data_IF_889130296788
#
_entry.id   IF_889130296788
#
_cell.length_a   1.000
_cell.length_b   1.000
_cell.length_c   1.000
_cell.angle_alpha   90.00
_cell.angle_beta   90.00
_cell.angle_gamma   90.00
#
_symmetry.space_group_name_H-M   'P 1'
#
loop_
_entity.id
_entity.type
_entity.pdbx_description
1 polymer ?
#
# COMPACT_ATOMS: atom_id res chain seq x y z
N UNK A 1 -10.04 -2.27 -4.81
CA UNK A 1 -10.22 -1.90 -5.51
C UNK A 1 -9.45 -0.92 -6.20
N UNK A 2 -8.89 0.12 -6.28
CA UNK A 2 -7.74 0.95 -6.40
C UNK A 2 -6.56 0.04 -6.95
N UNK A 3 -5.87 -1.02 -6.08
CA UNK A 3 -5.13 -1.60 -6.25
C UNK A 3 -5.31 -2.86 -7.64
N UNK A 4 -6.53 -3.21 -7.93
CA UNK A 4 -6.98 -4.27 -8.96
C UNK A 4 -6.80 -3.11 -10.63
N UNK A 5 -7.59 -2.12 -10.04
CA UNK A 5 -7.36 -1.32 -11.39
C UNK A 5 -5.92 -0.70 -11.31
N UNK A 6 -5.51 -0.31 -10.90
CA UNK A 6 -3.98 -0.03 -10.70
C UNK A 6 -3.33 -1.32 -11.16
N UNK A 7 -3.61 -2.62 -10.81
CA UNK A 7 -2.81 -3.87 -11.69
C UNK A 7 -3.70 -4.06 -13.27
N UNK A 8 -4.52 -3.81 -13.53
CA UNK A 8 -5.32 -3.81 -14.73
C UNK A 8 -4.89 -2.88 -15.85
N UNK A 9 -4.44 -1.27 -15.53
CA UNK A 9 -3.89 -0.88 -15.78
C UNK A 9 -2.81 -0.36 -16.63
N UNK A 10 -1.89 -1.26 -15.47
CA UNK A 10 -0.75 -1.30 -15.65
C UNK A 10 -0.38 -2.27 -17.24
N UNK A 11 -0.89 -3.06 -17.12
CA UNK A 11 -0.84 -3.73 -18.09
C UNK A 11 -1.07 -3.11 -19.53
N UNK A 12 -1.92 -2.32 -19.68
CA UNK A 12 -2.57 -1.56 -20.83
C UNK A 12 -1.36 -0.11 -21.16
N UNK A 13 -0.39 -0.03 -19.80
CA UNK A 13 0.85 0.89 -19.81
C UNK A 13 1.58 0.91 -20.66
N UNK A 14 2.36 -0.15 -20.74
CA UNK A 14 3.46 -0.64 -20.81
C UNK A 14 3.44 -1.23 -22.05
N UNK A 15 4.31 -1.48 -23.17
CA UNK A 15 4.23 -2.25 -24.03
C UNK A 15 4.91 -3.85 -23.60
N UNK A 16 4.25 -4.77 -24.73
CA UNK A 16 4.31 -5.94 -24.22
C UNK A 16 5.80 -6.41 -23.98
N UNK A 17 6.81 -5.86 -25.01
CA UNK A 17 8.58 -6.63 -24.88
C UNK A 17 8.71 -6.13 -23.33
N UNK A 18 8.31 -4.96 -22.93
CA UNK A 18 8.89 -4.53 -21.49
C UNK A 18 8.35 -5.23 -20.39
N UNK A 19 6.71 -5.72 -20.98
CA UNK A 19 6.21 -6.48 -19.85
C UNK A 19 6.81 -8.17 -19.55
N UNK A 20 7.40 -8.62 -20.83
CA UNK A 20 8.20 -9.70 -20.97
C UNK A 20 9.59 -9.92 -20.58
N UNK A 21 9.89 -8.94 -20.10
CA UNK A 21 11.80 -8.41 -20.02
C UNK A 21 11.74 -8.59 -18.45
N UNK A 22 10.37 -7.33 -18.20
CA UNK A 22 10.72 -7.49 -16.77
C UNK A 22 9.93 -8.20 -15.35
N UNK A 23 8.97 -8.76 -16.41
CA UNK A 23 7.39 -9.60 -15.74
C UNK A 23 6.55 -8.49 -15.13
N UNK A 24 5.75 -8.93 -15.20
CA UNK A 24 4.06 -8.26 -15.46
C UNK A 24 4.06 -8.46 -13.90
N UNK A 25 5.06 -9.27 -12.10
CA UNK A 25 5.33 -8.77 -11.06
C UNK A 25 5.73 -7.75 -10.94
N UNK A 26 6.91 -7.67 -11.62
CA UNK A 26 7.80 -6.34 -10.83
C UNK A 26 7.27 -5.20 -11.29
N UNK A 27 6.61 -4.94 -12.49
CA UNK A 27 5.98 -3.97 -12.90
C UNK A 27 4.72 -3.50 -12.21
N UNK A 28 4.07 -4.11 -11.20
CA UNK A 28 2.56 -4.43 -10.95
C UNK A 28 2.99 -4.03 -9.13
N UNK A 29 3.74 -4.40 -8.65
CA UNK A 29 3.84 -4.17 -7.31
C UNK A 29 4.68 -2.77 -6.81
N UNK A 30 4.38 -2.52 -5.96
CA UNK A 30 4.31 -1.28 -5.20
C UNK A 30 6.49 -1.19 -4.98
N UNK A 31 6.84 -2.18 -4.75
CA UNK A 31 8.15 -2.45 -4.10
C UNK A 31 8.87 -2.65 -5.54
N UNK A 32 7.88 -2.32 -6.82
CA UNK A 32 9.08 -2.50 -8.25
C UNK A 32 9.34 -1.15 -8.65
N UNK A 33 10.56 -1.51 -10.12
CA UNK A 33 10.69 -0.36 -10.34
C UNK A 33 10.23 0.46 -11.28
N UNK A 34 8.97 -0.52 -11.83
CA UNK A 34 7.45 1.06 -12.81
C UNK A 34 7.36 1.63 -11.31
N UNK A 35 6.55 0.67 -10.65
CA UNK A 35 5.56 2.01 -9.40
C UNK A 35 7.03 3.22 -8.62
N UNK A 36 8.02 2.80 -8.73
CA UNK A 36 9.24 3.84 -8.11
C UNK A 36 9.06 4.98 -9.20
N UNK A 37 9.25 4.82 -10.66
CA UNK A 37 9.16 5.42 -11.70
C UNK A 37 8.12 6.42 -11.29
N UNK A 38 7.00 5.66 -11.77
CA UNK A 38 5.71 6.41 -11.94
C UNK A 38 5.44 7.03 -10.52
N UNK A 39 5.25 6.88 -9.03
CA UNK A 39 5.44 7.71 -8.18
C UNK A 39 6.32 8.75 -7.82
N UNK A 40 7.38 9.21 -8.85
CA UNK A 40 8.69 9.62 -8.69
C UNK A 40 8.24 10.77 -9.67
N UNK A 41 7.67 10.35 -11.00
CA UNK A 41 7.06 11.74 -11.86
C UNK A 41 8.13 10.90 -13.19
N UNK A 42 9.16 9.78 -12.54
CA UNK A 42 10.02 9.75 -13.87
C UNK A 42 9.61 8.94 -14.72
N UNK A 43 7.86 8.95 -14.57
CA UNK A 43 7.10 8.08 -15.96
C UNK A 43 7.89 9.08 -17.08
N UNK A 44 7.85 10.19 -17.41
CA UNK A 44 7.82 11.31 -18.36
C UNK A 44 8.91 11.04 -19.09
N UNK A 45 10.35 10.62 -18.68
CA UNK A 45 11.66 10.07 -18.94
C UNK A 45 11.27 8.36 -19.85
N UNK A 46 10.10 7.59 -19.33
CA UNK A 46 10.48 6.51 -20.14
C UNK A 46 9.09 6.26 -20.80
N UNK A 47 8.17 7.26 -21.38
CA UNK A 47 7.75 7.30 -22.21
C UNK A 47 7.55 6.46 -23.44
N UNK A 48 9.07 6.52 -23.88
CA UNK A 48 9.32 5.64 -25.23
C UNK A 48 9.12 3.56 -24.35
N UNK A 49 8.88 3.57 -23.32
CA UNK A 49 8.50 2.18 -23.02
C UNK A 49 7.14 1.57 -22.66
N UNK A 50 6.52 2.93 -22.54
CA UNK A 50 4.98 2.85 -22.28
C UNK A 50 4.30 2.78 -24.13
N UNK A 51 3.16 1.88 -23.87
CA UNK A 51 2.09 2.10 -25.30
C UNK A 51 1.01 3.47 -25.35
N UNK A 52 0.84 3.69 -24.21
CA UNK A 52 0.42 4.73 -23.86
C UNK A 52 0.79 5.72 -22.90
N UNK A 53 1.38 6.78 -23.25
CA UNK A 53 2.07 7.48 -22.02
C UNK A 53 1.18 8.45 -21.31
N UNK A 54 -0.12 8.97 -21.46
CA UNK A 54 -0.95 9.54 -20.73
C UNK A 54 -1.42 9.19 -20.01
N UNK A 55 -1.34 7.38 -19.85
CA UNK A 55 -2.08 6.72 -18.77
C UNK A 55 -1.74 6.51 -17.62
N UNK A 56 -0.19 6.94 -17.81
CA UNK A 56 0.92 6.94 -16.56
C UNK A 56 0.21 8.15 -15.46
N UNK A 57 -0.62 9.34 -15.64
CA UNK A 57 -0.99 10.23 -14.64
C UNK A 57 -2.27 9.38 -13.95
N UNK A 58 -3.39 8.88 -14.87
CA UNK A 58 -4.15 8.03 -14.05
C UNK A 58 -3.77 7.23 -13.58
N UNK A 59 -2.89 6.61 -14.06
CA UNK A 59 -1.95 5.02 -13.15
C UNK A 59 -1.22 5.83 -11.96
N UNK A 60 -0.63 6.87 -11.99
CA UNK A 60 -0.14 7.73 -10.84
C UNK A 60 -1.45 8.11 -9.64
N UNK A 61 -2.36 8.40 -10.21
CA UNK A 61 -3.16 8.75 -9.40
C UNK A 61 -3.93 7.54 -8.44
N UNK A 62 -4.25 6.80 -9.55
CA UNK A 62 -4.67 5.62 -8.93
C UNK A 62 -3.90 4.47 -7.74
N UNK A 63 -2.35 4.71 -7.94
CA UNK A 63 -1.28 4.10 -7.11
C UNK A 63 -1.38 5.01 -5.49
N UNK A 64 -0.66 5.97 -5.85
CA UNK A 64 -1.35 7.22 -4.55
C UNK A 64 -2.41 6.99 -4.34
N UNK A 65 -3.82 7.02 -4.34
CA UNK A 65 -4.92 7.10 -4.28
C UNK A 65 -4.99 5.99 -3.37
N UNK A 66 -4.63 4.45 -3.83
CA UNK A 66 -4.47 3.25 -2.80
C UNK A 66 -3.85 3.20 -2.07
N UNK A 67 -2.16 3.85 -2.28
CA UNK A 67 -1.42 3.67 -1.15
C UNK A 67 -1.52 4.87 0.41
N UNK A 68 -2.34 5.83 -0.03
CA UNK A 68 -2.98 6.27 0.98
C UNK A 68 -3.83 6.04 1.80
N UNK A 69 -4.85 5.10 1.29
CA UNK A 69 -5.73 5.03 1.49
C UNK A 69 -5.51 3.02 2.84
N UNK A 70 -4.32 2.49 2.14
CA UNK A 70 -4.27 1.44 2.33
C UNK A 70 -3.42 1.34 3.28
N UNK A 71 -2.51 2.62 3.46
CA UNK A 71 -1.57 2.58 4.46
C UNK A 71 -2.58 3.64 5.86
N UNK A 72 -3.50 4.41 5.36
CA UNK A 72 -4.08 4.98 6.65
C UNK A 72 -5.04 3.50 7.09
N UNK A 73 -5.56 3.08 6.33
CA UNK A 73 -6.11 1.49 7.12
C UNK A 73 -5.11 0.77 8.06
N UNK A 74 -4.45 0.56 7.38
CA UNK A 74 -3.54 -0.33 8.34
C UNK A 74 -2.92 0.05 9.26
N UNK A 75 -2.35 1.90 9.39
CA UNK A 75 -2.29 2.84 10.51
C UNK A 75 -3.45 2.37 11.61
N UNK A 76 -4.54 2.51 11.31
CA UNK A 76 -6.01 2.80 12.15
C UNK A 76 -6.06 1.23 12.47
N UNK A 77 -5.69 0.00 12.21
CA UNK A 77 -5.58 -0.98 12.47
C UNK A 77 -4.57 -1.52 13.55
N UNK A 78 -3.56 -0.79 14.30
CA UNK A 78 -2.76 -0.71 15.01
C UNK A 78 -3.42 -0.91 15.92
N UNK A 79 -2.54 -1.63 17.26
CA UNK A 79 -3.80 -1.81 18.34
C UNK A 79 -2.95 -0.64 19.34
N UNK A 80 -2.70 0.80 18.99
CA UNK A 80 -1.95 1.88 19.91
C UNK A 80 -3.29 2.56 19.79
N UNK A 81 -3.87 3.19 21.42
CA UNK A 81 -4.53 4.41 21.28
C UNK A 81 -3.81 5.78 20.76
N UNK A 82 -3.97 6.40 19.55
CA UNK A 82 -5.36 6.86 19.86
C UNK A 82 -5.98 6.45 18.46
N UNK A 83 -5.79 5.18 17.96
CA UNK A 83 -6.78 4.63 17.11
C UNK A 83 -7.48 3.63 16.65
N UNK A 84 -8.36 3.57 15.90
CA UNK A 84 -9.14 2.46 15.92
C UNK A 84 -8.97 1.32 16.48
N UNK A 85 -7.65 0.54 15.88
CA UNK A 85 -7.51 -0.66 16.25
C UNK A 85 -7.31 -0.97 17.62
N UNK A 86 -6.84 -0.15 18.52
CA UNK A 86 -7.12 -0.04 20.03
C UNK A 86 -8.31 -0.79 20.40
N UNK A 87 -9.07 -0.03 19.85
CA UNK A 87 -10.78 -0.62 20.31
C UNK A 87 -11.07 -1.84 19.99
N UNK A 88 -10.78 -2.30 18.67
CA UNK A 88 -10.52 -3.55 18.37
C UNK A 88 -10.16 -4.45 18.62
N UNK A 89 -8.74 -4.55 19.09
CA UNK A 89 -8.18 -5.44 19.72
C UNK A 89 -8.63 -5.32 21.17
N UNK A 90 -8.90 -4.62 22.03
CA UNK A 90 -9.48 -4.63 23.23
C UNK A 90 -10.88 -5.23 23.43
N UNK A 91 -11.48 -5.00 22.28
CA UNK A 91 -12.91 -5.64 22.47
C UNK A 91 -13.04 -7.58 22.01
N UNK A 92 -11.52 -7.60 21.12
CA UNK A 92 -11.81 -9.26 20.84
C UNK A 92 -10.44 -9.98 21.68
N UNK A 93 -9.65 -9.10 21.90
CA UNK A 93 -8.68 -9.86 22.90
C UNK A 93 -9.00 -9.91 24.35
N UNK A 94 -9.18 -8.48 24.91
CA UNK A 94 -9.54 -8.15 26.52
C UNK A 94 -10.86 -8.05 26.67
N UNK A 95 -11.38 -8.07 25.64
CA UNK A 95 -13.57 -8.36 25.94
C UNK A 95 -13.61 -6.96 26.64
N UNK A 96 -13.03 -6.00 26.16
CA UNK A 96 -13.51 -4.68 26.90
C UNK A 96 -12.98 -4.35 27.71
N UNK A 97 -12.19 -5.15 28.79
CA UNK A 97 -11.55 -4.97 30.29
C UNK A 97 -10.98 -3.86 30.39
N UNK A 98 -10.16 -3.30 29.49
CA UNK A 98 -8.89 -2.16 29.19
C UNK A 98 -9.81 -0.67 29.10
N UNK A 99 -10.20 -0.35 30.61
CA UNK A 99 -10.60 1.42 30.35
C UNK A 99 -9.38 2.20 30.49
N UNK A 100 -9.12 2.82 29.17
CA UNK A 100 -8.19 3.67 29.36
C UNK A 100 -8.47 4.94 29.91
N UNK A 101 -7.51 5.30 30.77
CA UNK A 101 -7.86 6.76 31.54
C UNK A 101 -7.17 7.58 30.69
N UNK A 102 -7.31 9.35 30.94
CA UNK A 102 -7.06 9.97 30.33
C UNK A 102 -5.74 10.35 30.03
N UNK A 103 -4.90 9.78 31.07
CA UNK A 103 -3.35 9.78 30.80
C UNK A 103 -2.77 8.53 30.60
N UNK A 104 -3.17 7.85 30.13
CA UNK A 104 -2.97 6.55 29.51
C UNK A 104 -2.89 6.75 28.23
N UNK A 105 -4.00 7.23 27.93
CA UNK A 105 -4.21 7.97 26.30
C UNK A 105 -3.31 9.20 26.05
N UNK A 106 -2.95 9.75 26.88
CA UNK A 106 -2.08 11.11 26.27
C UNK A 106 -0.49 10.34 26.43
N UNK A 107 0.08 9.24 26.82
CA UNK A 107 1.16 8.81 27.14
C UNK A 107 1.12 7.99 25.77
N UNK A 108 0.14 6.99 25.19
CA UNK A 108 0.10 6.50 24.09
C UNK A 108 0.31 7.34 23.00
N UNK A 109 -0.43 8.72 22.77
CA UNK A 109 -0.33 9.24 22.19
C UNK A 109 1.06 10.03 22.03
N UNK A 110 1.64 10.14 23.20
CA UNK A 110 3.19 10.52 22.63
C UNK A 110 4.41 9.18 22.62
N UNK A 111 3.98 8.46 22.39
CA UNK A 111 4.47 7.11 22.26
C UNK A 111 4.71 7.08 20.88
N UNK A 112 3.19 7.02 20.12
CA UNK A 112 2.65 6.59 19.01
C UNK A 112 3.83 8.18 18.16
N UNK A 113 3.71 9.50 18.69
CA UNK A 113 4.47 10.22 17.82
C UNK A 113 6.05 9.71 18.25
N UNK A 114 6.69 9.31 19.21
CA UNK A 114 8.02 8.60 19.12
C UNK A 114 8.34 7.92 17.93
N UNK A 115 7.39 6.81 18.18
CA UNK A 115 7.56 5.45 16.68
C UNK A 115 7.79 6.17 15.71
N UNK A 116 6.52 6.86 15.44
CA UNK A 116 6.69 7.78 13.99
C UNK A 116 8.20 7.76 13.86
N UNK A 117 9.30 8.61 14.69
CA UNK A 117 10.32 9.28 14.48
C UNK A 117 10.86 7.92 14.74
N UNK A 118 11.22 7.11 15.20
CA UNK A 118 12.33 5.83 14.87
C UNK A 118 12.31 4.86 14.03
N UNK A 119 10.93 5.36 13.33
CA UNK A 119 10.94 4.86 11.67
C UNK A 119 10.55 2.96 11.50
N UNK A 120 10.57 2.67 12.76
CA UNK A 120 9.95 0.95 13.38
C UNK A 120 8.58 1.28 12.65
N UNK A 121 7.36 1.89 12.95
CA UNK A 121 6.03 2.40 12.16
C UNK A 121 6.30 2.15 11.17
N UNK A 122 7.01 2.73 10.35
CA UNK A 122 7.65 2.74 8.36
C UNK A 122 7.42 1.06 8.05
N UNK A 123 8.76 0.55 9.18
CA UNK A 123 9.31 -0.89 8.74
C UNK A 123 7.52 -1.35 8.48
N UNK A 124 7.42 -1.73 10.14
CA UNK A 124 6.01 -2.57 9.93
C UNK A 124 4.80 -2.04 8.78
N UNK A 125 4.49 -0.93 8.58
CA UNK A 125 3.20 -0.34 7.74
C UNK A 125 4.06 -1.24 6.24
N UNK A 126 4.89 -0.92 5.88
CA UNK A 126 6.01 -1.42 4.60
C UNK A 126 5.37 -3.18 4.40
N UNK A 127 6.06 -3.83 5.42
CA UNK A 127 6.14 -5.33 5.90
C UNK A 127 4.20 -5.42 5.64
N UNK A 128 3.34 -5.15 6.65
CA UNK A 128 2.26 -5.44 6.11
C UNK A 128 1.51 -4.66 4.73
N UNK A 129 1.86 -3.82 4.20
CA UNK A 129 0.92 -2.98 3.67
C UNK A 129 1.83 -4.10 1.78
N UNK A 130 2.95 -4.93 1.89
CA UNK A 130 3.26 -5.18 1.11
C UNK A 130 2.74 -6.57 0.80
N UNK A 131 2.54 -7.26 2.21
CA UNK A 131 2.14 -8.19 2.18
C UNK A 131 0.57 -8.38 2.17
N UNK A 132 -0.05 -7.38 1.78
CA UNK A 132 -1.60 -7.73 1.63
C UNK A 132 -1.63 -7.19 -0.16
N UNK A 133 -0.25 -6.47 -0.85
CA UNK A 133 -0.77 -6.26 -2.38
C UNK A 133 -0.27 -7.69 -2.80
N UNK A 134 0.65 -8.06 -2.13
CA UNK A 134 1.28 -9.54 -2.46
C UNK A 134 -0.18 -10.81 -2.75
N UNK A 135 -0.56 -10.49 -1.31
CA UNK A 135 -1.66 -11.15 -1.13
C UNK A 135 -3.25 -11.03 -2.57
N UNK A 136 -3.22 -9.98 -2.59
CA UNK A 136 -4.45 -9.33 -3.76
C UNK A 136 -3.91 -9.73 -5.36
N UNK A 137 -2.43 -9.21 -5.55
CA UNK A 137 -1.90 -9.74 -6.91
C UNK A 137 -2.18 -11.33 -6.80
N UNK A 138 -1.54 -11.73 -6.13
CA UNK A 138 -1.97 -13.72 -6.25
C UNK A 138 -3.60 -13.97 -6.50
N UNK A 139 -4.38 -13.14 -5.76
CA UNK A 139 -5.83 -13.45 -6.50
C UNK A 139 -5.87 -13.20 -7.36
N UNK A 140 -5.82 -11.58 -7.88
CA UNK A 140 -5.66 -11.14 -9.32
C UNK A 140 -5.34 -12.51 -10.36
N UNK A 141 -4.27 -12.49 -10.22
CA UNK A 141 -3.50 -13.30 -11.31
C UNK A 141 -4.68 -14.88 -11.47
N UNK A 142 -4.44 -15.54 -10.31
CA UNK A 142 -5.71 -16.51 -10.26
C UNK A 142 -6.90 -16.34 -11.61
N UNK A 143 -7.43 -14.80 -10.50
CA UNK A 143 -9.21 -14.73 -11.33
C UNK A 143 -8.58 -14.09 -13.08
N UNK A 144 -7.54 -13.97 -13.40
CA UNK A 144 -7.24 -13.63 -14.81
C UNK A 144 -6.85 -14.76 -15.35
N UNK A 145 -6.45 -15.70 -14.76
CA UNK A 145 -5.86 -17.44 -15.02
C UNK A 145 -4.59 -16.90 -15.38
N UNK A 146 -3.72 -16.11 -15.17
CA UNK A 146 -2.19 -15.90 -15.47
C UNK A 146 -1.71 -16.72 -14.69
N UNK A 147 -1.55 -17.43 -13.81
CA UNK A 147 -1.36 -18.32 -12.62
C UNK A 147 -0.82 -19.75 -13.15
#
# INVERSE_FOLDING_TARGET
MATALAVGLNGLLWKQEVLDYYGAKTLLSSDGLAYGILLTGQGSQVQDLMRTPWLQYVQRFLLLFATINLGLGVFNLLPLPPLDGFHVFNDILLRGRLMLNRQTFQIAQIVLFGLVFTGILSTIMSTVMGAIESGVLNIFLRMTGAA
#
